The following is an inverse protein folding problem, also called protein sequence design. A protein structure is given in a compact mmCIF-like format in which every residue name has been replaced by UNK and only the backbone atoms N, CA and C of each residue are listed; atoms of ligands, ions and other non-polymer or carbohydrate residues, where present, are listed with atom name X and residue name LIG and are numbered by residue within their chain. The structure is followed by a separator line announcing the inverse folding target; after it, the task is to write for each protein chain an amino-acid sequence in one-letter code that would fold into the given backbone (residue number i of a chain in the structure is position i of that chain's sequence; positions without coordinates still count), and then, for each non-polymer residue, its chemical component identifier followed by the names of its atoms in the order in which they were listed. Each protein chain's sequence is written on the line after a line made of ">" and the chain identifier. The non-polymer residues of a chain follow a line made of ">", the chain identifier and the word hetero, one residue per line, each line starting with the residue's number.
data_IF_317186700459
#
_entry.id   IF_317186700459
#
_cell.length_a   1.000
_cell.length_b   1.000
_cell.length_c   1.000
_cell.angle_alpha   90.00
_cell.angle_beta   90.00
_cell.angle_gamma   90.00
#
_symmetry.space_group_name_H-M   'P 1'
#
loop_
_entity.id
_entity.type
_entity.pdbx_description
1 polymer ?
#
# COMPACT_ATOMS: atom_id res chain seq x y z
N UNK A 1 31.26 10.48 -5.80
CA UNK A 1 29.98 9.38 -5.69
C UNK A 1 29.92 7.89 -5.35
N UNK A 2 30.94 7.22 -5.80
CA UNK A 2 31.17 6.07 -5.25
C UNK A 2 31.11 5.63 -3.63
N UNK A 3 32.15 6.20 -2.92
CA UNK A 3 32.20 6.23 -1.46
C UNK A 3 30.46 6.79 -0.86
N UNK A 4 30.07 7.66 -1.38
CA UNK A 4 28.38 7.63 -0.94
C UNK A 4 27.65 6.49 -0.92
N UNK A 5 27.81 5.87 -2.25
CA UNK A 5 26.99 4.69 -2.43
C UNK A 5 27.50 3.23 -1.78
N UNK A 6 28.56 3.24 -1.53
CA UNK A 6 28.92 2.61 -0.52
C UNK A 6 28.37 2.29 0.64
N UNK A 7 28.32 3.51 1.39
CA UNK A 7 28.20 3.94 2.87
C UNK A 7 26.66 3.49 2.71
N UNK A 8 25.39 4.21 1.41
CA UNK A 8 23.85 3.61 1.35
C UNK A 8 23.88 2.53 1.30
N UNK A 9 24.90 1.79 0.46
CA UNK A 9 24.60 0.31 0.53
C UNK A 9 25.46 -0.66 1.60
N UNK A 10 26.43 0.04 2.43
CA UNK A 10 26.44 -1.11 3.32
C UNK A 10 25.47 -0.86 4.75
N UNK A 11 24.64 0.47 5.05
CA UNK A 11 23.56 0.70 5.64
C UNK A 11 22.36 -0.30 5.10
N UNK A 12 21.74 -0.38 3.83
CA UNK A 12 20.91 -0.94 3.22
C UNK A 12 21.04 -2.23 3.84
N UNK A 13 22.62 -2.78 3.42
CA UNK A 13 23.11 -4.21 3.54
C UNK A 13 23.18 -4.92 5.26
N UNK A 14 23.01 -3.28 6.25
CA UNK A 14 23.02 -3.81 7.45
C UNK A 14 21.13 -4.31 8.20
N UNK A 15 20.69 -3.29 7.49
CA UNK A 15 19.42 -2.93 7.31
C UNK A 15 18.31 -4.09 6.97
N UNK A 16 18.74 -4.59 6.06
CA UNK A 16 17.99 -5.51 5.29
C UNK A 16 17.76 -7.25 5.71
N UNK A 17 19.00 -7.80 6.99
CA UNK A 17 18.64 -8.61 7.67
C UNK A 17 17.58 -9.07 8.40
N UNK A 18 17.98 -7.77 9.01
CA UNK A 18 17.01 -7.49 10.28
C UNK A 18 15.41 -7.25 9.76
N UNK A 19 15.49 -6.60 9.03
CA UNK A 19 13.82 -6.26 8.18
C UNK A 19 13.15 -7.69 7.48
N UNK A 20 14.13 -8.62 7.18
CA UNK A 20 13.47 -9.59 6.89
C UNK A 20 13.69 -10.92 7.83
N UNK A 21 14.40 -10.32 8.69
CA UNK A 21 14.52 -11.74 10.12
C UNK A 21 13.08 -10.98 10.57
N UNK A 22 12.43 -9.87 10.93
CA UNK A 22 11.42 -9.54 11.23
C UNK A 22 10.28 -9.63 10.79
N UNK A 23 10.02 -9.83 9.25
CA UNK A 23 8.95 -9.85 8.32
C UNK A 23 8.66 -11.13 8.41
N UNK A 24 10.00 -12.10 8.45
CA UNK A 24 9.56 -13.41 8.37
C UNK A 24 9.70 -14.47 9.87
N UNK A 25 9.43 -13.56 10.89
CA UNK A 25 9.48 -14.26 11.93
C UNK A 25 7.85 -14.27 11.99
N UNK A 26 7.86 -15.92 13.18
CA UNK A 26 8.69 -16.44 13.61
C UNK A 26 8.92 -17.70 12.20
N UNK A 27 8.50 -17.88 11.37
CA UNK A 27 8.79 -18.84 10.03
C UNK A 27 10.37 -19.22 9.94
N UNK A 28 11.00 -18.06 10.11
CA UNK A 28 13.03 -18.32 9.98
C UNK A 28 13.24 -19.53 11.14
N UNK A 29 12.62 -19.89 12.11
CA UNK A 29 12.52 -20.91 13.25
C UNK A 29 11.99 -22.29 12.83
N UNK A 30 13.49 -22.98 12.11
CA UNK A 30 12.61 -24.85 11.98
C UNK A 30 11.45 -25.32 12.60
N UNK A 31 11.30 -25.35 13.98
CA UNK A 31 10.36 -25.63 14.59
C UNK A 31 9.26 -24.90 13.96
N UNK A 32 8.54 -23.42 13.76
CA UNK A 32 7.36 -23.21 13.17
C UNK A 32 7.42 -23.26 11.85
N UNK A 33 8.11 -23.49 11.31
CA UNK A 33 8.25 -23.86 9.33
C UNK A 33 7.72 -25.02 9.44
N UNK A 34 7.67 -25.58 10.47
CA UNK A 34 7.48 -27.14 10.04
C UNK A 34 5.66 -27.81 10.46
N UNK A 35 5.28 -26.33 11.03
CA UNK A 35 3.80 -26.11 11.19
C UNK A 35 2.85 -26.39 10.01
N UNK A 36 2.17 -27.33 9.72
CA UNK A 36 1.38 -27.31 8.56
C UNK A 36 0.56 -26.12 8.41
N UNK A 37 0.91 -25.05 7.49
CA UNK A 37 -0.27 -23.97 6.69
C UNK A 37 0.36 -22.82 8.06
N UNK A 38 0.56 -22.94 9.50
CA UNK A 38 0.99 -21.95 9.86
C UNK A 38 2.38 -21.81 9.76
N UNK A 39 3.23 -22.58 9.37
CA UNK A 39 4.60 -22.21 9.33
C UNK A 39 5.07 -21.84 7.62
N UNK A 40 3.98 -21.61 7.27
CA UNK A 40 4.18 -20.10 6.17
C UNK A 40 3.47 -18.98 6.29
N UNK A 41 3.00 -18.51 7.30
CA UNK A 41 2.65 -17.55 7.20
C UNK A 41 3.88 -16.75 8.54
N UNK A 42 4.20 -15.61 8.33
CA UNK A 42 4.44 -14.38 8.86
C UNK A 42 3.95 -14.04 10.18
N UNK A 43 4.35 -13.94 11.41
CA UNK A 43 3.21 -13.44 12.59
C UNK A 43 2.23 -12.24 12.10
N UNK A 44 3.65 -11.52 11.53
CA UNK A 44 2.33 -10.31 11.10
C UNK A 44 1.22 -10.40 10.26
N UNK A 45 1.31 -11.09 9.36
CA UNK A 45 0.24 -11.24 8.54
C UNK A 45 -1.10 -12.10 9.38
N UNK A 46 -0.59 -13.20 10.42
CA UNK A 46 -1.81 -13.42 11.32
C UNK A 46 -2.44 -12.74 12.26
N UNK A 47 -1.33 -11.86 12.51
CA UNK A 47 -1.78 -10.47 13.13
C UNK A 47 -3.02 -9.90 12.54
N UNK A 48 -2.62 -9.20 11.18
CA UNK A 48 -3.55 -8.38 10.73
C UNK A 48 -4.22 -9.17 10.17
N UNK A 49 -4.19 -10.02 9.53
CA UNK A 49 -5.52 -10.85 9.30
C UNK A 49 -7.07 -11.01 10.60
N UNK A 50 -5.61 -11.42 11.64
CA UNK A 50 -6.62 -11.84 12.96
C UNK A 50 -7.01 -10.37 13.34
N UNK A 51 -6.61 -9.57 13.31
CA UNK A 51 -7.19 -7.91 13.85
C UNK A 51 -8.64 -7.70 12.82
N UNK A 52 -8.38 -8.03 11.74
CA UNK A 52 -9.25 -7.66 10.65
C UNK A 52 -10.46 -8.51 10.75
N UNK A 53 -10.80 -9.72 11.36
CA UNK A 53 -11.28 -10.75 11.58
C UNK A 53 -12.04 -10.27 12.73
N UNK A 54 -11.25 -9.74 13.91
CA UNK A 54 -11.90 -9.59 14.86
C UNK A 54 -12.75 -8.78 15.51
N UNK A 55 -12.51 -7.06 14.44
CA UNK A 55 -12.78 -6.45 14.07
C UNK A 55 -14.39 -6.29 13.18
N UNK A 56 -14.27 -7.28 12.11
CA UNK A 56 -14.93 -7.77 11.36
C UNK A 56 -16.52 -8.32 11.82
N UNK A 57 -15.78 -8.97 13.38
CA UNK A 57 -16.99 -9.80 14.13
C UNK A 57 -17.47 -8.81 14.92
N UNK A 58 -16.93 -7.63 15.58
CA UNK A 58 -16.94 -7.05 16.76
C UNK A 58 -18.05 -5.96 15.60
N UNK A 59 -17.79 -5.45 14.93
CA UNK A 59 -18.66 -4.25 14.00
C UNK A 59 -19.51 -4.88 13.21
N UNK A 60 -19.77 -6.09 13.54
CA UNK A 60 -21.31 -6.39 12.79
C UNK A 60 -20.92 -6.08 10.75
N UNK A 61 -19.42 -6.79 10.67
CA UNK A 61 -19.16 -6.90 9.01
C UNK A 61 -19.54 -5.54 8.80
N UNK A 62 -18.76 -4.57 8.83
CA UNK A 62 -18.96 -3.00 9.14
C UNK A 62 -18.70 -3.17 7.46
N UNK A 63 -18.03 -4.00 6.75
CA UNK A 63 -17.41 -3.79 5.07
C UNK A 63 -18.94 -4.25 4.27
N UNK A 64 -19.56 -4.75 4.58
CA UNK A 64 -20.96 -4.94 3.87
C UNK A 64 -22.08 -4.05 4.28
N UNK A 65 -21.44 -2.81 4.21
CA UNK A 65 -22.55 -1.93 4.41
C UNK A 65 -23.19 -1.40 2.72
N UNK A 66 -24.04 -0.56 3.10
CA UNK A 66 -25.11 -0.37 2.04
C UNK A 66 -24.12 0.81 1.02
N UNK A 67 -23.53 0.11 0.02
CA UNK A 67 -22.65 0.90 -1.23
C UNK A 67 -23.59 2.17 -1.41
N UNK A 68 -24.78 2.26 -1.47
CA UNK A 68 -25.80 3.49 -2.24
C UNK A 68 -25.56 4.48 -0.97
N UNK A 69 -25.60 4.08 0.24
CA UNK A 69 -25.42 5.06 1.40
C UNK A 69 -24.29 5.89 1.87
N UNK A 70 -23.34 4.87 1.24
CA UNK A 70 -21.19 5.35 1.34
C UNK A 70 -21.19 6.11 0.01
N UNK A 71 -22.07 6.39 -1.58
CA UNK A 71 -21.86 6.78 -2.34
C UNK A 71 -22.51 8.08 -1.84
N UNK A 72 -23.85 7.93 -1.60
CA UNK A 72 -24.48 9.37 -1.18
C UNK A 72 -23.78 10.62 0.10
N UNK A 73 -23.33 9.87 0.92
CA UNK A 73 -22.44 10.36 1.81
C UNK A 73 -21.24 11.07 1.01
N UNK A 74 -20.62 10.65 0.06
CA UNK A 74 -19.60 10.88 -0.80
C UNK A 74 -20.06 12.07 -1.48
N UNK A 75 -21.39 11.73 -2.20
CA UNK A 75 -21.95 13.24 -3.15
C UNK A 75 -22.10 14.14 -2.37
N UNK A 76 -22.49 13.99 -1.34
CA UNK A 76 -22.91 15.35 -0.64
C UNK A 76 -21.99 16.53 -0.32
N UNK A 77 -22.19 17.42 -0.82
CA UNK A 77 -21.42 18.88 -0.82
C UNK A 77 -21.79 18.93 0.96
N UNK A 78 -20.56 18.68 1.71
CA UNK A 78 -20.56 19.26 2.91
C UNK A 78 -19.18 20.51 2.54
N UNK A 79 -19.63 21.76 2.74
CA UNK A 79 -19.12 23.02 2.66
C UNK A 79 -18.31 22.89 4.46
N UNK A 80 -17.28 22.67 4.52
CA UNK A 80 -16.47 22.35 5.71
C UNK A 80 -15.46 23.71 5.06
N UNK A 81 -15.18 24.26 5.91
CA UNK A 81 -14.55 25.77 5.53
C UNK A 81 -12.99 25.29 5.99
N UNK A 82 -13.03 23.95 6.64
CA UNK A 82 -11.34 23.14 6.92
C UNK A 82 -11.40 22.21 5.98
N UNK A 83 -10.38 21.61 5.43
CA UNK A 83 -9.67 20.13 5.09
C UNK A 83 -10.29 20.22 3.47
N UNK A 84 -10.35 18.71 2.94
CA UNK A 84 -10.55 18.23 1.61
C UNK A 84 -12.13 17.54 1.72
N UNK A 85 -13.00 17.67 0.29
CA UNK A 85 -14.40 17.30 0.18
C UNK A 85 -13.99 15.61 0.33
N UNK A 86 -15.44 15.29 1.14
CA UNK A 86 -15.21 13.71 1.13
C UNK A 86 -15.01 12.99 -0.18
N UNK A 87 -15.29 13.31 -1.54
CA UNK A 87 -14.79 12.82 -2.62
C UNK A 87 -13.82 12.64 -3.09
N UNK A 88 -13.26 13.86 -2.94
CA UNK A 88 -11.39 14.45 -2.98
C UNK A 88 -11.31 13.57 -1.36
N UNK A 89 -10.77 13.70 -0.65
CA UNK A 89 -10.13 12.40 0.49
C UNK A 89 -10.69 10.79 0.13
N UNK A 90 -11.37 10.77 -0.60
CA UNK A 90 -11.94 9.01 -1.10
C UNK A 90 -10.93 9.28 -2.40
N UNK A 91 -10.45 9.63 -3.37
CA UNK A 91 -10.13 9.84 -4.41
C UNK A 91 -8.03 10.11 -4.35
N UNK A 92 -8.40 10.79 -3.08
CA UNK A 92 -6.46 10.87 -2.47
C UNK A 92 -6.33 9.24 -1.67
N UNK A 93 -6.93 8.93 -1.20
CA UNK A 93 -6.85 7.54 -0.46
C UNK A 93 -6.68 6.29 -1.74
N UNK A 94 -8.03 6.67 -3.05
CA UNK A 94 -7.46 5.57 -3.66
C UNK A 94 -6.08 5.86 -4.83
N UNK A 95 -5.67 7.54 -5.25
CA UNK A 95 -4.42 7.56 -5.79
C UNK A 95 -3.18 7.25 -4.79
N UNK A 96 -3.23 7.36 -3.85
CA UNK A 96 -2.38 6.56 -2.97
C UNK A 96 -2.00 5.17 -2.69
N UNK A 97 -3.02 4.46 -2.82
CA UNK A 97 -2.40 3.20 -2.98
C UNK A 97 -2.42 2.61 -4.83
N UNK A 98 -2.85 2.99 -5.22
CA UNK A 98 -3.12 3.15 -6.79
C UNK A 98 -1.87 3.60 -7.34
N UNK A 99 -0.62 2.97 -7.19
CA UNK A 99 0.24 2.96 -7.90
C UNK A 99 1.19 2.39 -8.56
N UNK A 100 2.54 2.34 -9.32
CA UNK A 100 3.53 1.38 -9.91
C UNK A 100 3.93 0.15 -8.78
N UNK A 101 3.73 0.96 -7.51
CA UNK A 101 4.57 -0.28 -5.87
C UNK A 101 3.32 -1.52 -5.93
N UNK A 102 1.53 -0.94 -6.44
CA UNK A 102 0.85 -1.70 -6.24
C UNK A 102 0.78 -2.97 -7.20
N UNK A 103 1.56 -2.23 -8.50
CA UNK A 103 1.15 -3.26 -9.73
C UNK A 103 2.02 -3.89 -10.15
N UNK A 104 3.49 -3.68 -9.48
CA UNK A 104 4.31 -4.64 -8.77
C UNK A 104 4.39 -5.64 -7.96
N UNK A 105 3.57 -5.25 -6.87
CA UNK A 105 3.34 -6.21 -6.08
C UNK A 105 2.58 -7.05 -6.51
N UNK A 106 1.27 -6.64 -6.96
CA UNK A 106 0.16 -7.60 -7.54
C UNK A 106 0.70 -8.69 -8.70
N UNK A 107 1.56 -8.12 -9.41
CA UNK A 107 2.30 -8.88 -10.42
C UNK A 107 3.14 -9.75 -9.62
N UNK A 108 3.95 -9.72 -9.02
CA UNK A 108 4.62 -10.27 -7.83
C UNK A 108 4.29 -11.35 -7.35
N UNK A 109 2.99 -11.03 -6.86
CA UNK A 109 2.01 -12.13 -6.24
C UNK A 109 1.95 -13.14 -7.40
N UNK A 110 1.43 -12.66 -8.76
CA UNK A 110 1.15 -13.58 -9.58
C UNK A 110 1.96 -14.42 -10.09
N UNK A 111 3.21 -13.77 -10.32
CA UNK A 111 4.16 -14.34 -10.60
C UNK A 111 4.49 -15.77 -10.06
N UNK A 112 4.85 -15.45 -8.75
CA UNK A 112 4.99 -16.28 -7.87
C UNK A 112 3.80 -17.27 -6.93
N UNK A 113 2.92 -16.86 -6.68
CA UNK A 113 1.61 -17.32 -6.07
C UNK A 113 0.87 -18.08 -7.07
N UNK A 114 0.98 -17.75 -8.52
CA UNK A 114 0.09 -18.28 -9.47
C UNK A 114 -1.44 -17.64 -9.58
N UNK A 115 -2.74 -17.59 -10.48
CA UNK A 115 -3.35 -16.76 -10.66
C UNK A 115 -4.01 -16.27 -8.98
N UNK A 116 -4.38 -17.80 -8.59
CA UNK A 116 -4.81 -17.67 -7.11
C UNK A 116 -4.41 -16.82 -6.37
N UNK A 117 -3.36 -16.20 -6.07
CA UNK A 117 -3.04 -15.43 -5.13
C UNK A 117 -4.09 -14.15 -5.27
N UNK A 118 -4.92 -13.53 -6.37
CA UNK A 118 -5.54 -12.66 -6.39
C UNK A 118 -6.41 -12.86 -5.56
N UNK A 119 -7.99 -14.01 -5.29
CA UNK A 119 -9.04 -14.67 -4.51
C UNK A 119 -8.27 -14.26 -3.43
N UNK A 120 -6.54 -14.76 -2.84
CA UNK A 120 -6.57 -14.02 -1.22
C UNK A 120 -6.31 -13.05 -0.96
N UNK A 121 -5.75 -12.17 -2.25
CA UNK A 121 -5.75 -10.77 -2.39
C UNK A 121 -7.17 -9.86 -1.60
N UNK A 122 -8.02 -10.57 -2.18
CA UNK A 122 -9.68 -10.22 -2.40
C UNK A 122 -10.21 -10.57 -0.80
N UNK A 123 -9.68 -11.60 -0.33
CA UNK A 123 -9.96 -11.94 0.85
C UNK A 123 -9.00 -11.52 2.25
N UNK A 124 -8.10 -11.08 1.66
CA UNK A 124 -7.32 -10.05 2.90
C UNK A 124 -7.80 -8.32 2.62
N UNK A 125 -8.04 -7.83 1.57
CA UNK A 125 -8.97 -6.68 1.33
C UNK A 125 -10.23 -6.86 2.50
N UNK A 126 -11.08 -7.50 2.45
CA UNK A 126 -12.22 -7.76 2.83
C UNK A 126 -12.33 -7.63 4.33
N UNK A 127 -11.10 -8.13 5.21
CA UNK A 127 -10.94 -8.22 6.50
C UNK A 127 -9.79 -7.05 6.45
N UNK A 128 -9.26 -6.33 5.99
CA UNK A 128 -8.63 -5.14 5.70
C UNK A 128 -9.50 -3.72 5.96
N UNK A 129 -10.42 -3.89 5.31
CA UNK A 129 -11.81 -2.83 5.41
C UNK A 129 -12.19 -2.45 6.60
N UNK A 130 -12.14 -3.77 7.56
CA UNK A 130 -12.48 -3.51 9.03
C UNK A 130 -11.85 -2.68 9.63
N UNK A 131 -10.28 -2.98 9.66
CA UNK A 131 -9.23 -2.61 10.38
C UNK A 131 -9.02 -0.93 9.72
N UNK A 132 -9.29 -0.35 8.29
CA UNK A 132 -8.98 0.70 7.75
C UNK A 132 -10.17 1.80 8.04
N UNK A 133 -11.26 0.69 8.38
CA UNK A 133 -12.75 1.59 8.99
C UNK A 133 -12.27 1.97 10.67
N UNK A 134 -11.48 0.89 11.26
CA UNK A 134 -11.63 1.32 12.90
C UNK A 134 -10.29 2.64 13.32
N UNK A 135 -9.28 2.44 12.04
CA UNK A 135 -8.18 3.73 12.13
C UNK A 135 -9.10 4.76 11.53
N UNK A 136 -9.66 5.31 10.38
CA UNK A 136 -10.39 6.46 10.11
C UNK A 136 -11.18 6.87 11.23
N UNK A 137 -12.19 5.76 12.15
CA UNK A 137 -12.65 6.23 12.87
C UNK A 137 -11.91 7.31 14.73
N UNK A 138 -10.69 6.02 14.96
CA UNK A 138 -9.92 6.41 15.90
C UNK A 138 -9.39 7.81 15.81
N UNK A 139 -8.55 7.83 14.28
CA UNK A 139 -8.48 9.35 13.54
C UNK A 139 -9.04 10.16 13.98
N UNK A 140 -10.37 9.94 12.98
CA UNK A 140 -11.32 11.20 13.99
C UNK A 140 -11.76 11.47 15.31
N UNK A 141 -11.63 10.60 15.94
CA UNK A 141 -12.01 10.73 17.57
C UNK A 141 -10.91 11.29 18.33
N UNK A 142 -9.66 11.30 18.01
CA UNK A 142 -8.36 11.65 18.31
C UNK A 142 -7.75 12.84 17.84
N UNK A 143 -8.30 13.06 16.55
CA UNK A 143 -7.54 14.43 16.17
C UNK A 143 -7.35 15.80 17.12
N UNK A 144 -6.40 16.32 17.00
CA UNK A 144 -6.39 17.69 17.41
C UNK A 144 -5.77 18.87 16.76
N UNK A 145 -7.11 20.25 16.92
CA UNK A 145 -6.70 21.33 16.10
C UNK A 145 -5.41 22.07 16.64
N UNK A 146 -4.29 22.56 15.84
CA UNK A 146 -3.43 23.03 16.09
C UNK A 146 -2.72 24.03 14.99
N UNK A 147 -2.72 25.48 15.25
CA UNK A 147 -2.52 26.41 14.54
C UNK A 147 -3.52 26.33 13.33
N UNK A 148 -4.79 26.69 13.26
CA UNK A 148 -5.69 26.16 12.25
C UNK A 148 -5.59 24.97 11.28
N UNK A 149 -5.00 24.05 11.66
CA UNK A 149 -5.01 22.95 10.76
C UNK A 149 -5.28 21.81 11.16
N UNK A 150 -5.63 20.48 11.25
CA UNK A 150 -6.19 19.25 12.27
C UNK A 150 -5.00 18.18 12.03
N UNK A 151 -4.30 17.92 13.00
CA UNK A 151 -3.53 17.06 12.87
C UNK A 151 -3.76 15.95 14.01
N UNK A 152 -3.44 14.77 13.03
CA UNK A 152 -3.85 13.40 13.99
C UNK A 152 -3.20 12.38 12.76
N UNK A 153 -3.62 10.92 13.07
CA UNK A 153 -2.86 9.82 12.76
C UNK A 153 -2.06 9.19 14.11
N UNK A 154 -1.38 7.92 13.79
CA UNK A 154 -0.87 6.62 14.47
C UNK A 154 -0.28 7.27 15.82
N UNK A 155 0.76 8.66 16.08
CA UNK A 155 1.00 8.77 16.50
C UNK A 155 0.39 9.67 18.18
N UNK A 156 -1.28 10.08 17.72
CA UNK A 156 -2.28 11.21 18.28
C UNK A 156 -3.09 10.01 19.03
N UNK A 157 -3.89 8.82 18.37
CA UNK A 157 -4.46 8.24 18.92
C UNK A 157 -3.62 7.29 19.70
N UNK A 158 -2.50 6.57 19.47
CA UNK A 158 -1.48 5.19 20.08
C UNK A 158 -1.33 6.16 21.48
N UNK A 159 -0.81 7.34 21.21
CA UNK A 159 -0.60 8.25 22.59
C UNK A 159 -1.12 8.01 23.56
N UNK A 160 -2.96 8.35 22.70
CA UNK A 160 -3.94 8.74 23.67
C UNK A 160 -4.82 7.50 24.18
N UNK A 161 -4.55 5.99 23.67
CA UNK A 161 -4.92 4.42 23.94
C UNK A 161 -3.59 4.26 25.35
N UNK A 162 -2.42 5.08 24.85
CA UNK A 162 -1.33 4.36 25.54
C UNK A 162 -1.12 4.58 27.28
N UNK A 163 -2.24 5.93 27.97
CA UNK A 163 -1.89 6.77 28.84
C UNK A 163 -1.48 7.56 28.59
N UNK A 164 -1.83 8.54 27.53
CA UNK A 164 -1.37 10.05 27.06
C UNK A 164 0.25 10.23 27.72
N UNK A 165 1.54 8.96 27.76
CA UNK A 165 2.37 9.56 27.84
C UNK A 165 3.34 9.82 26.74
N UNK A 166 4.41 11.38 26.83
CA UNK A 166 4.52 11.83 25.91
C UNK A 166 5.84 11.06 25.00
N UNK A 167 6.30 10.12 25.47
CA UNK A 167 7.58 9.04 25.39
C UNK A 167 6.55 7.84 24.28
N UNK A 168 5.62 7.82 24.67
CA UNK A 168 4.95 6.91 23.46
C UNK A 168 4.58 7.77 22.19
N UNK A 169 3.90 8.68 22.26
CA UNK A 169 3.53 9.59 21.10
C UNK A 169 4.87 9.90 20.26
N UNK A 170 6.20 10.16 21.07
CA UNK A 170 7.07 10.56 20.11
C UNK A 170 8.28 9.29 19.68
N UNK A 171 7.91 7.88 20.30
CA UNK A 171 8.41 6.62 19.62
C UNK A 171 7.53 6.51 18.62
N UNK A 172 6.46 6.39 18.55
CA UNK A 172 5.46 6.20 17.61
C UNK A 172 5.84 6.86 16.11
N UNK A 173 5.81 8.41 16.45
CA UNK A 173 6.27 9.28 15.43
C UNK A 173 7.33 9.41 14.76
N UNK A 174 8.63 8.84 15.43
CA UNK A 174 9.62 8.32 14.85
C UNK A 174 9.48 7.03 14.03
N UNK A 175 9.21 6.37 14.78
CA UNK A 175 8.61 4.80 14.30
C UNK A 175 8.22 5.42 12.21
N UNK A 176 7.30 6.21 12.77
CA UNK A 176 6.33 6.87 11.22
C UNK A 176 7.27 7.34 10.23
N UNK A 177 8.07 8.44 11.03
CA UNK A 177 9.19 9.18 10.09
C UNK A 177 9.71 8.27 9.13
N UNK A 178 10.87 7.34 10.13
CA UNK A 178 11.51 6.42 9.59
C UNK A 178 11.15 5.66 8.40
N UNK A 179 9.73 4.66 8.95
CA UNK A 179 8.83 4.12 8.19
C UNK A 179 8.65 5.01 6.57
N UNK A 180 8.10 6.45 6.75
CA UNK A 180 8.28 7.14 6.18
C UNK A 180 9.20 7.64 4.25
N UNK A 181 10.40 7.61 5.65
CA UNK A 181 11.85 7.74 4.70
C UNK A 181 12.29 6.26 4.05
N UNK A 182 11.99 5.43 3.95
CA UNK A 182 12.40 3.77 3.65
C UNK A 182 11.86 3.94 2.55
N UNK A 183 10.69 4.67 2.29
CA UNK A 183 9.42 4.48 1.04
C UNK A 183 10.25 5.36 0.14
N UNK A 184 10.96 6.67 0.52
CA UNK A 184 11.51 7.06 -0.53
C UNK A 184 12.10 6.39 -1.52
N UNK A 185 12.97 5.80 -1.28
CA UNK A 185 13.52 4.68 -2.39
C UNK A 185 13.33 4.28 -3.08
N UNK A 186 12.27 3.32 -2.45
CA UNK A 186 11.62 2.40 -3.73
C UNK A 186 10.30 3.20 -4.64
N UNK A 187 9.93 4.24 -4.22
CA UNK A 187 9.28 4.81 -4.59
C UNK A 187 9.91 5.46 -6.22
N UNK A 188 11.11 6.26 -5.26
CA UNK A 188 12.07 6.94 -6.67
C UNK A 188 12.39 5.44 -7.40
N UNK A 189 12.77 4.50 -7.77
CA UNK A 189 13.07 3.21 -8.06
C UNK A 189 11.71 3.31 -8.92
N UNK A 190 10.83 2.93 -8.70
CA UNK A 190 9.29 3.07 -9.43
C UNK A 190 9.31 3.90 -10.71
N UNK A 191 9.46 5.26 -10.37
CA UNK A 191 9.47 6.28 -11.03
C UNK A 191 10.45 6.00 -12.33
N UNK A 192 11.65 5.94 -11.72
CA UNK A 192 12.60 5.44 -12.67
C UNK A 192 12.40 4.13 -13.82
N UNK A 193 11.74 3.59 -13.03
CA UNK A 193 11.78 1.94 -13.95
C UNK A 193 10.65 2.06 -14.68
N UNK A 194 9.76 2.91 -14.42
CA UNK A 194 8.31 3.40 -15.83
C UNK A 194 8.62 4.66 -16.56
N UNK A 195 9.94 4.71 -16.37
CA UNK A 195 10.66 6.00 -16.89
C UNK A 195 11.48 4.80 -18.48
N UNK A 196 12.01 4.16 -17.93
CA UNK A 196 13.11 3.27 -18.80
C UNK A 196 11.95 2.55 -19.82
N UNK A 197 10.56 2.23 -18.80
CA UNK A 197 9.72 1.18 -19.75
C UNK A 197 9.23 2.02 -20.98
N UNK A 198 8.84 3.24 -20.74
CA UNK A 198 8.58 4.45 -22.09
C UNK A 198 9.69 4.40 -23.00
N UNK A 199 11.05 4.64 -22.58
CA UNK A 199 11.53 4.64 -23.33
C UNK A 199 12.14 3.38 -24.54
N UNK A 200 12.34 2.24 -23.79
CA UNK A 200 11.95 0.82 -24.31
C UNK A 200 10.87 1.23 -25.76
N UNK A 201 9.83 1.69 -25.49
CA UNK A 201 8.95 1.42 -26.24
C UNK A 201 8.82 2.28 -27.36
N UNK A 202 10.11 3.51 -26.92
CA UNK A 202 10.37 4.28 -28.26
C UNK A 202 11.29 3.59 -28.85
N UNK A 203 12.19 2.59 -28.90
CA UNK A 203 12.79 1.85 -28.95
C UNK A 203 14.38 2.44 -28.72
N UNK A 204 14.78 3.00 -27.81
CA UNK A 204 16.33 3.31 -27.27
C UNK A 204 16.11 2.55 -25.64
N UNK A 205 16.83 1.84 -25.58
CA UNK A 205 17.88 1.41 -24.22
C UNK A 205 18.49 2.43 -23.93
N UNK A 206 17.95 3.18 -23.25
CA UNK A 206 18.77 4.21 -22.20
C UNK A 206 19.31 3.37 -21.06
N UNK A 207 20.31 3.75 -21.57
CA UNK A 207 21.45 3.09 -20.15
C UNK A 207 21.12 3.87 -19.05
N UNK A 208 21.24 2.77 -17.70
CA UNK A 208 20.32 3.71 -16.47
C UNK A 208 21.41 4.43 -15.62
N UNK A 209 22.88 4.83 -16.07
CA UNK A 209 23.39 5.91 -16.19
C UNK A 209 23.30 7.42 -17.07
N UNK A 210 23.07 7.05 -18.28
CA UNK A 210 22.82 7.94 -18.88
C UNK A 210 22.21 9.46 -18.56
N UNK A 211 22.90 10.33 -18.98
CA UNK A 211 22.69 11.56 -18.95
C UNK A 211 21.38 11.99 -18.98
N UNK A 212 20.17 10.97 -19.73
CA UNK A 212 18.95 11.92 -19.71
C UNK A 212 17.91 11.06 -18.20
N UNK A 213 18.52 10.11 -17.48
CA UNK A 213 18.43 9.61 -16.16
C UNK A 213 18.56 10.77 -14.97
N UNK A 214 19.81 11.30 -15.24
CA UNK A 214 20.13 12.13 -14.54
C UNK A 214 19.66 13.90 -14.67
N UNK A 215 19.45 14.22 -15.86
CA UNK A 215 18.32 15.58 -16.47
C UNK A 215 16.95 14.93 -15.25
N UNK A 216 16.59 13.60 -15.82
CA UNK A 216 15.37 13.41 -14.93
C UNK A 216 15.20 13.62 -13.59
N UNK A 217 16.16 12.70 -12.64
CA UNK A 217 16.55 13.11 -11.34
C UNK A 217 16.23 14.40 -11.08
N UNK A 218 17.72 15.46 -11.60
CA UNK A 218 17.41 16.51 -11.15
C UNK A 218 16.16 17.33 -11.18
N UNK A 219 15.49 17.12 -12.34
CA UNK A 219 14.10 18.00 -12.29
C UNK A 219 13.25 17.22 -11.52
N UNK A 220 12.97 15.83 -10.86
CA UNK A 220 12.20 15.70 -10.13
C UNK A 220 12.56 16.16 -8.84
N UNK A 221 13.67 16.06 -8.20
CA UNK A 221 13.98 16.76 -6.99
C UNK A 221 13.92 18.56 -7.35
N UNK A 222 13.93 19.13 -8.13
CA UNK A 222 13.84 20.51 -8.17
C UNK A 222 12.42 20.87 -8.11
N UNK A 223 11.37 20.17 -9.01
CA UNK A 223 9.65 20.21 -8.58
C UNK A 223 9.52 19.84 -7.37
N UNK A 224 10.19 18.36 -7.25
CA UNK A 224 9.26 18.06 -5.21
C UNK A 224 10.25 18.97 -4.22
N UNK A 225 10.73 19.88 -4.35
CA UNK A 225 11.91 20.92 -3.81
C UNK A 225 10.55 22.24 -3.60
N UNK A 226 10.37 22.47 -5.20
CA UNK A 226 9.73 23.91 -5.40
C UNK A 226 8.09 23.54 -4.65
N UNK A 227 7.66 22.35 -4.75
CA UNK A 227 5.73 22.50 -3.83
C UNK A 227 6.53 22.13 -2.59
N UNK A 228 7.51 21.47 -2.19
CA UNK A 228 7.33 21.13 -0.42
C UNK A 228 7.57 22.36 0.28
N UNK A 229 8.65 23.35 -0.30
CA UNK A 229 9.20 24.82 0.16
C UNK A 229 8.20 25.84 0.24
N UNK A 230 7.24 25.23 -0.66
CA UNK A 230 5.68 26.60 -0.28
C UNK A 230 4.73 25.59 0.66
N UNK A 231 4.99 24.96 1.65
CA UNK A 231 4.70 24.40 2.37
C UNK A 231 2.97 23.42 2.53
N UNK A 232 2.52 23.37 3.74
CA UNK A 232 1.70 22.24 3.70
C UNK A 232 0.06 22.63 2.78
N UNK A 233 -0.15 23.81 2.55
CA UNK A 233 -1.00 24.69 1.67
C UNK A 233 -0.76 24.24 -0.08
N UNK A 234 0.37 24.47 -0.30
CA UNK A 234 0.79 24.02 -1.75
C UNK A 234 0.51 22.93 -2.00
N UNK A 235 1.67 21.63 -1.19
CA UNK A 235 1.08 20.39 -1.28
C UNK A 235 -0.15 19.99 -1.78
N UNK A 236 -1.40 20.65 -0.81
CA UNK A 236 -2.61 19.87 -0.78
C UNK A 236 -3.37 20.83 -1.99
N UNK A 237 -2.59 22.12 -2.35
CA UNK A 237 -3.42 22.56 -3.12
C UNK A 237 -2.68 21.73 -4.94
N UNK A 238 -2.36 21.41 -5.18
CA UNK A 238 -1.40 20.52 -6.11
C UNK A 238 -2.07 19.29 -6.05
N UNK A 239 -1.76 18.47 -5.02
CA UNK A 239 -2.48 17.06 -4.39
C UNK A 239 -4.15 17.10 -4.91
N UNK A 240 -4.61 17.28 -4.48
CA UNK A 240 -6.07 18.20 -4.97
C UNK A 240 -6.67 18.12 -6.42
N UNK A 241 -5.62 18.41 -7.26
CA UNK A 241 -6.17 18.20 -8.73
C UNK A 241 -5.53 17.26 -9.58
N UNK A 242 -3.99 16.86 -8.97
CA UNK A 242 -3.36 15.86 -9.87
C UNK A 242 -3.70 14.42 -9.21
N UNK A 243 -4.07 14.36 -8.29
CA UNK A 243 -4.68 13.09 -7.60
C UNK A 243 -6.19 12.09 -8.00
N UNK A 244 -6.71 13.20 -8.32
CA UNK A 244 -8.12 12.82 -8.98
C UNK A 244 -8.07 12.57 -10.36
N UNK A 245 -6.99 13.40 -11.07
CA UNK A 245 -6.27 13.00 -12.32
C UNK A 245 -5.97 11.63 -13.20
N UNK A 246 -4.64 11.31 -12.12
CA UNK A 246 -4.58 9.92 -12.33
C UNK A 246 -5.16 8.88 -11.71
N UNK A 247 -6.01 9.09 -10.54
CA UNK A 247 -7.30 7.78 -10.40
C UNK A 247 -7.97 7.49 -11.42
N UNK A 248 -8.56 9.09 -12.17
CA UNK A 248 -9.34 8.76 -13.78
C UNK A 248 -8.77 8.08 -14.17
N UNK A 249 -8.01 8.23 -14.86
CA UNK A 249 -6.73 8.42 -16.27
C UNK A 249 -6.46 6.41 -15.45
N UNK A 250 -5.77 5.62 -14.34
CA UNK A 250 -5.65 4.47 -14.34
C UNK A 250 -7.18 4.03 -14.14
N UNK A 251 -8.32 4.22 -13.93
CA UNK A 251 -9.18 3.41 -13.88
C UNK A 251 -9.82 3.27 -15.03
N UNK A 252 -9.80 4.76 -15.96
CA UNK A 252 -10.23 4.37 -17.88
C UNK A 252 -9.38 3.30 -18.07
N UNK A 253 -8.02 4.14 -18.15
CA UNK A 253 -7.43 2.50 -18.94
C UNK A 253 -7.65 1.06 -18.11
N UNK A 254 -7.85 1.12 -17.35
CA UNK A 254 -8.47 -0.33 -17.17
C UNK A 254 -9.50 -0.97 -17.45
N UNK A 255 -10.61 0.13 -17.42
CA UNK A 255 -11.57 -0.38 -18.38
C UNK A 255 -12.09 -0.65 -19.11
N UNK A 256 -10.86 0.07 -20.46
CA UNK A 256 -10.47 -0.04 -21.44
C UNK A 256 -9.68 -1.20 -21.80
N UNK A 257 -8.84 -1.77 -21.46
CA UNK A 257 -8.57 -2.83 -20.79
C UNK A 257 -9.23 -4.34 -21.50
N UNK A 258 -10.59 -3.87 -20.05
CA UNK A 258 -10.79 -5.20 -20.05
C UNK A 258 -12.23 -5.04 -20.71
N UNK A 259 -12.63 -3.67 -21.46
CA UNK A 259 -13.68 -4.04 -22.88
C UNK A 259 -13.03 -4.48 -23.78
N UNK A 260 -11.80 -4.30 -24.22
CA UNK A 260 -11.06 -4.79 -25.38
C UNK A 260 -11.21 -6.66 -25.02
N UNK A 261 -10.70 -7.39 -23.87
CA UNK A 261 -10.29 -8.41 -23.70
C UNK A 261 -11.96 -9.10 -22.47
N UNK A 262 -13.24 -8.56 -22.53
CA UNK A 262 -14.37 -8.54 -22.58
C UNK A 262 -14.41 -10.75 -22.71
N UNK A 263 -14.17 -11.12 -23.62
CA UNK A 263 -14.62 -12.59 -23.54
C UNK A 263 -13.78 -13.28 -22.79
N UNK A 264 -12.92 -13.18 -22.08
CA UNK A 264 -11.91 -13.66 -21.49
C UNK A 264 -11.91 -13.35 -19.88
N UNK A 265 -12.89 -12.54 -19.31
CA UNK A 265 -13.35 -12.77 -18.26
C UNK A 265 -14.07 -13.86 -17.93
N UNK A 266 -14.87 -14.38 -18.47
CA UNK A 266 -15.19 -15.48 -17.49
C UNK A 266 -13.97 -16.61 -17.00
N UNK A 267 -12.96 -16.99 -17.91
CA UNK A 267 -11.83 -17.72 -18.17
C UNK A 267 -10.67 -17.26 -16.55
N UNK A 268 -10.75 -15.76 -16.71
CA UNK A 268 -10.31 -15.18 -15.59
C UNK A 268 -10.55 -15.85 -14.27
N UNK A 269 -11.75 -15.80 -13.75
CA UNK A 269 -12.25 -15.72 -12.96
C UNK A 269 -12.25 -17.68 -12.75
N UNK A 270 -12.24 -17.86 -13.63
CA UNK A 270 -12.39 -19.40 -13.53
C UNK A 270 -10.58 -19.72 -13.10
N UNK A 271 -9.63 -18.98 -13.56
CA UNK A 271 -7.88 -19.11 -13.18
C UNK A 271 -8.08 -19.02 -12.02
N UNK A 272 -8.67 -17.77 -11.11
CA UNK A 272 -8.52 -17.32 -10.10
C UNK A 272 -8.85 -18.20 -9.01
N UNK A 273 -10.22 -18.59 -9.46
CA UNK A 273 -10.78 -19.30 -8.26
C UNK A 273 -9.92 -20.91 -7.92
N UNK A 274 -9.87 -21.39 -9.20
CA UNK A 274 -9.17 -22.93 -9.28
C UNK A 274 -8.07 -22.95 -8.96
N UNK A 275 -7.00 -21.67 -9.21
CA UNK A 275 -6.20 -21.48 -9.05
C UNK A 275 -5.93 -21.54 -7.18
N UNK A 276 -6.65 -20.33 -6.33
CA UNK A 276 -6.67 -20.54 -4.93
C UNK A 276 -7.14 -21.55 -4.23
N UNK A 277 -7.61 -22.97 -5.24
CA UNK A 277 -7.42 -23.92 -4.32
C UNK A 277 -6.97 -25.27 -4.79
N UNK A 278 -6.31 -24.84 -6.41
CA UNK A 278 -5.69 -25.89 -6.82
C UNK A 278 -4.62 -26.32 -5.77
N UNK A 279 -4.77 -28.28 -5.76
CA UNK A 279 -3.12 -28.69 -4.92
C UNK A 279 -2.04 -28.25 -6.18
N UNK A 280 -1.35 -27.64 -6.47
CA UNK A 280 -0.07 -27.75 -6.82
C UNK A 280 0.87 -28.28 -6.19
N UNK A 281 1.39 -29.14 -6.62
CA UNK A 281 2.44 -30.09 -6.20
C UNK A 281 3.71 -29.61 -5.90
N UNK A 282 4.19 -28.63 -6.41
CA UNK A 282 5.77 -27.87 -6.83
C UNK A 282 6.07 -26.98 -5.39
N UNK A 283 5.27 -26.71 -4.54
CA UNK A 283 5.59 -25.85 -3.56
C UNK A 283 5.27 -26.36 -1.99
N UNK A 284 5.11 -27.34 -1.66
CA UNK A 284 4.75 -28.30 -0.72
C UNK A 284 3.72 -28.07 0.51
N UNK A 285 2.54 -27.24 -0.06
CA UNK A 285 1.22 -27.40 0.32
C UNK A 285 0.19 -26.94 -0.62
N UNK A 286 -0.56 -27.53 -0.59
CA UNK A 286 -2.27 -27.54 -1.52
C UNK A 286 -2.30 -26.30 -2.03
N UNK A 287 -2.69 -25.20 -0.88
CA UNK A 287 -3.75 -23.49 -1.28
C UNK A 287 -2.24 -22.79 -0.31
N UNK A 288 -0.97 -23.15 0.07
CA UNK A 288 -0.09 -22.09 1.04
C UNK A 288 0.16 -20.94 0.50
N UNK A 289 0.36 -21.55 -0.79
CA UNK A 289 2.08 -20.49 -1.78
C UNK A 289 0.81 -19.18 -2.27
N UNK A 290 -0.16 -19.91 -2.95
CA UNK A 290 -1.11 -18.75 -3.49
C UNK A 290 -1.84 -17.77 -2.23
N UNK A 291 -1.94 -18.61 -0.93
CA UNK A 291 -2.77 -18.04 0.10
C UNK A 291 -0.98 -16.78 0.73
N UNK A 292 0.10 -17.54 0.72
CA UNK A 292 0.83 -16.46 1.26
C UNK A 292 1.28 -15.74 0.47
N UNK A 293 1.62 -15.51 -0.77
CA UNK A 293 1.77 -14.44 -1.66
C UNK A 293 0.43 -13.31 -1.71
N UNK A 294 -0.61 -14.16 -2.14
CA UNK A 294 -2.13 -13.22 -1.85
C UNK A 294 -2.17 -12.57 -0.30
N UNK A 295 -2.17 -13.11 0.68
CA UNK A 295 -2.10 -12.48 1.80
C UNK A 295 -1.29 -11.14 2.32
N UNK A 296 0.04 -12.05 1.81
CA UNK A 296 1.10 -10.73 1.82
C UNK A 296 1.15 -9.61 1.29
N UNK A 297 0.89 -9.78 -0.09
CA UNK A 297 1.57 -9.05 -1.05
C UNK A 297 -0.13 -7.90 -1.07
N UNK A 298 -1.62 -8.43 -0.88
CA UNK A 298 -2.60 -7.79 -0.44
C UNK A 298 -2.71 -6.77 0.46
N UNK A 299 -2.24 -7.42 1.66
CA UNK A 299 -1.88 -6.63 2.75
C UNK A 299 -0.80 -5.22 2.27
N UNK A 300 0.15 -5.32 2.03
CA UNK A 300 0.84 -4.21 1.54
C UNK A 300 -0.06 -3.30 0.57
N UNK A 301 -1.13 -3.68 -0.22
CA UNK A 301 -1.49 -3.35 -1.50
C UNK A 301 -2.56 -1.81 -1.38
N UNK A 302 -3.23 -2.80 0.06
CA UNK A 302 -4.26 -2.35 0.85
C UNK A 302 -4.05 -1.47 2.02
N UNK A 303 -2.23 -1.01 2.64
CA UNK A 303 -1.98 -0.56 3.44
C UNK A 303 -3.28 -0.33 4.64
N UNK A 304 -3.30 -1.94 5.20
CA UNK A 304 -4.61 -1.66 6.04
C UNK A 304 -3.77 -2.62 7.19
N UNK A 305 -3.86 -1.77 8.38
CA UNK A 305 -3.27 -2.28 9.60
C UNK A 305 -1.82 -1.89 9.84
#
# INVERSE_FOLDING_TARGET
>A
MENLFRTVNALFAFIAPVSDFLWDFPTNFKAYSQIPVLGQFPFAILLLVGVGIHFSIRTRFVQTMNPRKIVRIMLRRQSSGTGISAIASFMLGLAMRAGPGNIVSITGAISVGGPGALFWMWVAAFFGMATAFMESTLAQLFKEKKHDEFVDGLPFYGRRILGDRRGVGTFLSLVFIVYALFNVPPQTFNVFTAMGTIAAVTGEHLARQSTVYYCIAVGLVVACSFIIMGGIRRVTAYTDVLVPIKAALFCLMSLVIIAINLPLIPYFFHEVIVGAFAPHTLFGSAIGTPLAQGVKRGLMSNEAG
#
